data_IF_667761978285
#
_entry.id   IF_667761978285
#
_cell.length_a   1.000
_cell.length_b   1.000
_cell.length_c   1.000
_cell.angle_alpha   90.00
_cell.angle_beta   90.00
_cell.angle_gamma   90.00
#
_symmetry.space_group_name_H-M   'P 1'
#
loop_
_entity.id
_entity.type
_entity.pdbx_description
1 polymer ?
#
# COMPACT_ATOMS: atom_id res chain seq x y z
N UNK A 1 37.31 -17.63 -3.07
CA UNK A 1 36.24 -18.28 -3.35
C UNK A 1 34.75 -18.15 -2.01
N UNK A 2 36.01 -18.88 -0.94
CA UNK A 2 34.94 -19.48 0.27
C UNK A 2 34.74 -18.27 1.18
N UNK A 3 35.72 -17.43 1.28
CA UNK A 3 35.48 -16.24 2.21
C UNK A 3 34.53 -15.09 1.17
N UNK A 4 34.40 -14.85 -0.38
CA UNK A 4 33.39 -14.35 -0.34
C UNK A 4 31.81 -15.13 -0.42
N UNK A 5 31.82 -16.36 -0.06
CA UNK A 5 30.30 -17.07 0.27
C UNK A 5 30.17 -16.66 1.36
N UNK A 6 31.40 -16.91 2.25
CA UNK A 6 30.51 -16.69 3.93
C UNK A 6 30.34 -15.58 4.17
N UNK A 7 30.70 -14.33 3.47
CA UNK A 7 30.63 -12.63 3.64
C UNK A 7 28.78 -12.73 2.93
N UNK A 8 28.42 -13.29 2.01
CA UNK A 8 27.19 -12.81 1.99
C UNK A 8 26.42 -13.64 2.51
N UNK A 9 26.54 -14.87 3.37
CA UNK A 9 25.77 -15.23 4.30
C UNK A 9 25.67 -14.63 5.59
N UNK A 10 26.87 -14.16 6.01
CA UNK A 10 26.74 -13.26 7.09
C UNK A 10 25.99 -12.08 6.98
N UNK A 11 25.79 -11.51 5.70
CA UNK A 11 24.84 -10.17 5.34
C UNK A 11 23.63 -10.71 5.23
N UNK A 12 23.20 -11.71 4.57
CA UNK A 12 21.86 -12.87 4.95
C UNK A 12 21.54 -12.94 5.90
N UNK A 13 22.23 -13.30 7.02
CA UNK A 13 21.88 -13.37 8.39
C UNK A 13 21.71 -12.37 9.13
N UNK A 14 22.16 -11.07 9.08
CA UNK A 14 22.05 -9.97 9.84
C UNK A 14 20.95 -9.42 9.65
N UNK A 15 20.09 -9.42 8.15
CA UNK A 15 19.17 -8.99 7.78
C UNK A 15 17.94 -10.06 8.53
N UNK A 16 17.82 -10.62 9.19
CA UNK A 16 17.03 -11.71 9.52
C UNK A 16 17.19 -11.14 10.70
N UNK A 17 18.05 -11.27 11.66
CA UNK A 17 17.93 -10.92 13.10
C UNK A 17 17.77 -9.21 13.83
N UNK A 18 17.25 -8.36 12.36
CA UNK A 18 17.22 -6.85 12.52
C UNK A 18 15.18 -6.87 12.35
N UNK A 19 14.39 -7.76 13.75
CA UNK A 19 12.76 -7.47 13.63
C UNK A 19 12.88 -7.11 15.40
N UNK A 20 13.01 -5.80 15.34
CA UNK A 20 12.64 -4.80 16.30
C UNK A 20 10.57 -4.83 16.41
N UNK A 21 10.50 -5.75 17.76
CA UNK A 21 8.57 -4.95 18.22
C UNK A 21 8.68 -4.02 18.43
N UNK A 22 7.82 -3.33 17.67
CA UNK A 22 7.73 -1.88 17.70
C UNK A 22 6.29 -2.05 18.59
N UNK A 23 6.83 -1.64 19.66
CA UNK A 23 6.02 -1.41 20.92
C UNK A 23 5.04 -0.18 20.24
N UNK A 24 3.66 -0.11 20.54
CA UNK A 24 2.98 0.45 20.17
C UNK A 24 2.71 1.80 21.25
N UNK A 25 3.34 3.08 21.13
CA UNK A 25 3.21 4.21 22.22
C UNK A 25 1.79 4.85 21.92
N UNK A 26 0.88 4.36 22.57
CA UNK A 26 -0.66 5.49 22.55
C UNK A 26 0.09 7.22 22.80
N UNK A 27 -0.42 7.81 21.32
CA UNK A 27 -0.07 9.12 21.71
C UNK A 27 -1.04 9.62 22.30
N UNK A 28 -0.90 10.42 23.14
CA UNK A 28 -1.88 11.39 24.24
C UNK A 28 -2.25 12.41 22.95
N UNK A 29 -3.92 12.78 22.82
CA UNK A 29 -4.05 13.69 22.54
C UNK A 29 -3.85 14.93 22.76
N UNK A 30 -3.90 16.25 22.03
CA UNK A 30 -3.83 17.31 22.26
C UNK A 30 -5.29 17.90 21.94
N UNK A 31 -5.69 18.86 22.86
CA UNK A 31 -7.46 19.20 22.75
C UNK A 31 -6.78 20.49 22.32
N UNK A 32 -8.28 20.78 21.32
CA UNK A 32 -8.59 21.85 20.38
C UNK A 32 -7.99 22.64 19.63
N UNK A 33 -8.33 22.45 18.11
CA UNK A 33 -9.02 23.68 17.42
C UNK A 33 -10.71 23.28 16.16
N UNK A 34 -11.82 24.53 16.61
CA UNK A 34 -12.49 23.71 16.24
C UNK A 34 -12.59 24.07 14.27
N UNK A 35 -12.63 23.18 13.75
CA UNK A 35 -13.17 22.97 12.55
C UNK A 35 -14.30 21.92 12.33
N UNK A 36 -15.23 22.25 11.40
CA UNK A 36 -16.07 21.21 11.36
C UNK A 36 -15.23 19.52 10.76
N UNK A 37 -15.46 19.28 11.71
CA UNK A 37 -14.57 17.74 10.99
C UNK A 37 -15.23 17.16 10.20
N UNK A 38 -14.38 17.44 9.00
CA UNK A 38 -14.12 16.33 7.78
C UNK A 38 -14.07 15.06 8.41
N UNK A 39 -14.91 13.76 8.49
CA UNK A 39 -14.70 12.63 9.25
C UNK A 39 -13.32 11.95 8.26
N UNK A 40 -12.37 12.59 9.28
CA UNK A 40 -10.90 11.82 8.66
C UNK A 40 -11.00 10.36 8.72
N UNK A 41 -10.59 9.49 7.84
CA UNK A 41 -10.47 8.50 7.98
C UNK A 41 -9.66 7.73 8.97
N UNK A 42 -9.89 6.94 9.84
CA UNK A 42 -8.79 6.56 11.04
C UNK A 42 -8.29 5.50 10.38
N UNK A 43 -6.73 5.05 9.61
CA UNK A 43 -6.23 4.14 8.77
C UNK A 43 -4.83 4.46 8.68
N UNK A 44 -4.03 4.17 9.79
CA UNK A 44 -2.85 3.94 9.40
C UNK A 44 -1.85 3.35 8.50
N UNK A 45 -1.14 4.05 7.24
CA UNK A 45 -0.69 4.05 6.40
C UNK A 45 0.82 3.28 6.60
N UNK A 46 1.72 2.39 6.25
CA UNK A 46 2.52 1.73 6.55
C UNK A 46 3.59 2.81 5.83
N UNK A 47 4.62 3.22 6.43
CA UNK A 47 5.90 3.89 5.95
C UNK A 47 6.66 2.98 4.39
N UNK A 48 6.92 3.32 3.14
CA UNK A 48 7.54 2.52 1.73
C UNK A 48 8.68 2.30 2.00
N UNK A 49 9.71 2.88 2.39
CA UNK A 49 11.00 2.58 2.73
C UNK A 49 12.07 3.48 1.77
N UNK A 50 11.88 2.23 0.30
CA UNK A 50 12.58 3.26 -0.53
C UNK A 50 11.49 3.48 -1.74
N UNK A 51 12.29 4.86 -2.04
CA UNK A 51 11.11 4.79 -3.58
C UNK A 51 12.07 4.98 -4.75
N UNK A 52 10.79 5.08 -5.62
CA UNK A 52 11.34 4.60 -7.42
C UNK A 52 12.24 5.30 -7.45
N UNK A 53 13.06 6.73 -7.15
CA UNK A 53 14.23 7.52 -7.63
C UNK A 53 15.46 6.78 -6.99
N UNK A 54 15.14 5.84 -6.12
CA UNK A 54 16.66 5.25 -5.52
C UNK A 54 17.60 4.28 -6.51
N UNK A 55 18.82 4.12 -6.45
CA UNK A 55 18.99 2.84 -7.57
C UNK A 55 18.53 1.26 -7.29
N UNK A 56 18.69 1.37 -6.00
CA UNK A 56 17.97 0.10 -5.67
C UNK A 56 16.96 -0.28 -5.29
N UNK A 57 16.22 0.60 -5.94
CA UNK A 57 14.32 0.42 -5.81
C UNK A 57 13.87 -1.22 -6.72
N UNK A 58 14.87 -1.29 -8.07
CA UNK A 58 14.21 -2.54 -8.76
C UNK A 58 14.28 -3.98 -7.73
N UNK A 59 15.72 -3.95 -6.82
CA UNK A 59 15.30 -5.06 -5.30
C UNK A 59 14.23 -5.00 -5.01
N UNK A 60 13.55 -3.99 -4.35
CA UNK A 60 12.36 -3.76 -3.71
C UNK A 60 11.65 -4.79 -4.51
N UNK A 61 11.40 -3.71 -5.83
CA UNK A 61 10.02 -4.75 -7.03
C UNK A 61 10.52 -6.44 -7.18
N UNK A 62 12.05 -6.81 -7.31
CA UNK A 62 12.05 -8.36 -7.38
C UNK A 62 11.30 -8.88 -6.01
N UNK A 63 11.98 -8.21 -5.51
CA UNK A 63 11.86 -9.00 -3.87
C UNK A 63 9.87 -8.82 -3.67
N UNK A 64 8.99 -7.95 -4.12
CA UNK A 64 7.35 -7.73 -3.76
C UNK A 64 7.27 -8.66 -4.68
N UNK A 65 7.74 -8.78 -6.14
CA UNK A 65 7.21 -9.58 -7.46
C UNK A 65 7.19 -11.53 -7.03
N UNK A 66 8.78 -12.14 -5.92
CA UNK A 66 9.04 -12.79 -5.72
C UNK A 66 8.31 -13.49 -4.26
N UNK A 67 7.57 -12.43 -3.59
CA UNK A 67 6.74 -13.05 -1.95
C UNK A 67 5.47 -13.20 -2.85
N UNK A 68 4.93 -11.98 -3.83
CA UNK A 68 3.59 -12.53 -4.77
C UNK A 68 3.40 -14.30 -5.14
N UNK A 69 4.83 -14.16 -5.80
CA UNK A 69 4.78 -15.65 -6.14
C UNK A 69 5.00 -16.70 -5.00
N UNK A 70 5.51 -16.76 -4.24
CA UNK A 70 5.86 -17.85 -3.20
C UNK A 70 4.33 -17.62 -2.31
N UNK A 71 3.92 -16.73 -1.95
CA UNK A 71 2.59 -16.49 -0.64
C UNK A 71 1.87 -17.65 -2.16
N UNK A 72 1.18 -18.57 -1.32
CA UNK A 72 0.18 -19.68 -1.44
C UNK A 72 -1.52 -19.21 -0.97
N UNK A 73 -1.37 -19.73 0.13
CA UNK A 73 -2.51 -19.67 1.09
C UNK A 73 -3.17 -18.06 0.55
N UNK A 74 -4.72 -18.20 0.71
CA UNK A 74 -5.60 -17.09 -0.19
C UNK A 74 -5.94 -15.53 1.06
N UNK A 75 -5.47 -16.08 2.33
CA UNK A 75 -5.80 -14.90 3.31
C UNK A 75 -4.74 -14.02 3.51
N UNK A 76 -3.30 -14.42 3.70
CA UNK A 76 -1.87 -14.39 3.51
C UNK A 76 -1.25 -13.56 2.16
N UNK A 77 -1.91 -14.10 0.45
CA UNK A 77 -1.54 -13.71 -0.19
C UNK A 77 -2.33 -12.05 -0.51
N UNK A 78 -3.85 -12.22 0.03
CA UNK A 78 -4.22 -10.69 -0.24
C UNK A 78 -4.14 -9.57 0.79
N UNK A 79 -3.62 -10.45 2.13
CA UNK A 79 -2.97 -9.37 3.28
C UNK A 79 -1.68 -8.46 2.31
N UNK A 80 -0.82 -9.39 1.71
CA UNK A 80 0.44 -8.95 1.02
C UNK A 80 0.34 -8.12 0.08
N UNK A 81 -0.82 -8.51 -0.81
CA UNK A 81 -1.50 -7.40 -1.42
C UNK A 81 -1.71 -6.10 -0.85
N UNK A 82 -2.70 -5.64 -0.12
CA UNK A 82 -3.16 -4.52 1.21
C UNK A 82 -1.81 -4.24 1.26
N UNK A 83 -1.16 -4.72 1.76
CA UNK A 83 0.64 -4.31 2.50
C UNK A 83 0.95 -3.35 1.08
N UNK A 84 1.31 -3.82 0.18
CA UNK A 84 2.13 -3.42 -0.89
C UNK A 84 1.44 -2.56 -1.68
N UNK A 85 -0.35 -2.35 -1.44
CA UNK A 85 -0.75 -1.02 -1.71
C UNK A 85 -0.95 -0.34 -1.30
N UNK A 86 -0.66 -0.19 0.15
CA UNK A 86 -0.98 1.02 1.07
C UNK A 86 0.35 1.57 1.02
N UNK A 87 1.66 1.15 1.10
CA UNK A 87 3.27 1.36 0.81
C UNK A 87 3.15 2.16 -0.79
N UNK A 88 2.31 1.53 -1.86
CA UNK A 88 2.34 2.07 -2.81
C UNK A 88 1.52 3.56 -2.95
N UNK A 89 0.31 3.40 -2.29
CA UNK A 89 0.21 4.84 -2.08
C UNK A 89 0.90 5.64 -1.80
N UNK A 90 1.69 5.31 -0.24
CA UNK A 90 2.24 6.51 0.33
C UNK A 90 3.73 6.90 -0.66
N UNK A 91 4.27 5.78 -1.32
CA UNK A 91 5.72 6.58 -2.45
C UNK A 91 4.55 7.26 -3.29
N UNK A 92 3.77 6.95 -3.99
CA UNK A 92 2.73 8.04 -4.70
C UNK A 92 2.73 9.22 -4.01
N UNK A 93 2.25 9.78 -3.03
CA UNK A 93 2.27 10.91 -1.83
C UNK A 93 3.63 11.91 -1.81
N UNK A 94 4.57 10.79 -1.52
CA UNK A 94 5.88 11.37 -1.27
C UNK A 94 6.67 11.50 -2.62
N UNK A 95 6.63 11.09 -3.35
CA UNK A 95 7.02 11.89 -4.69
C UNK A 95 6.42 12.79 -5.41
N UNK A 96 4.53 13.00 -4.99
CA UNK A 96 4.00 14.07 -5.19
C UNK A 96 4.70 15.36 -4.66
N UNK A 97 5.02 15.31 -3.34
CA UNK A 97 4.97 16.59 -2.61
C UNK A 97 6.61 16.75 -2.80
N UNK A 98 7.23 15.81 -3.18
CA UNK A 98 8.75 16.02 -4.02
C UNK A 98 8.91 16.61 -5.43
N UNK A 99 7.46 16.89 -6.12
CA UNK A 99 7.56 16.86 -7.58
C UNK A 99 7.49 16.26 -8.75
N UNK A 100 7.47 14.97 -7.80
CA UNK A 100 7.98 13.90 -8.94
C UNK A 100 6.76 12.94 -9.57
N UNK A 101 6.50 14.04 -10.41
CA UNK A 101 4.85 13.71 -10.77
C UNK A 101 4.35 12.62 -11.47
N UNK A 102 5.18 12.12 -12.79
CA UNK A 102 4.80 11.06 -13.43
C UNK A 102 5.55 9.54 -12.32
N UNK A 103 6.14 9.74 -11.69
CA UNK A 103 6.21 8.40 -10.72
C UNK A 103 5.51 8.58 -9.91
N UNK A 104 5.12 9.85 -8.89
CA UNK A 104 4.03 9.71 -8.38
C UNK A 104 2.82 8.92 -8.76
N UNK A 105 2.37 8.97 -10.18
CA UNK A 105 1.00 8.90 -10.96
C UNK A 105 1.18 7.39 -11.27
N UNK A 106 2.24 7.05 -11.30
CA UNK A 106 2.84 5.36 -11.30
C UNK A 106 2.58 4.57 -10.32
N UNK A 107 2.98 4.94 -9.30
CA UNK A 107 2.77 4.48 -7.87
C UNK A 107 1.52 4.42 -7.38
N UNK A 108 1.06 5.32 -7.71
CA UNK A 108 -0.65 5.40 -7.27
C UNK A 108 -1.07 4.66 -7.90
N UNK A 109 -0.81 4.09 -9.15
CA UNK A 109 -1.94 3.63 -9.88
C UNK A 109 -1.81 2.17 -9.85
N UNK A 110 0.03 1.85 -9.11
CA UNK A 110 0.43 0.56 -8.77
C UNK A 110 -0.24 -0.28 -7.37
N UNK A 111 -0.78 0.90 -6.63
CA UNK A 111 -1.39 1.04 -5.42
C UNK A 111 -2.70 0.42 -5.38
N UNK A 112 -3.46 1.26 -6.31
CA UNK A 112 -4.92 1.06 -6.49
C UNK A 112 -5.17 -0.61 -7.05
N UNK A 113 -4.05 -0.84 -8.07
CA UNK A 113 -3.53 -1.74 -8.84
C UNK A 113 -3.60 -3.49 -7.53
N UNK A 114 -3.06 -3.09 -6.63
CA UNK A 114 -2.33 -3.66 -5.02
C UNK A 114 -4.00 -4.16 -5.11
N UNK A 115 -4.91 -2.88 -4.63
CA UNK A 115 -5.65 -3.13 -3.81
C UNK A 115 -6.62 -3.83 -4.20
N UNK A 116 -6.74 -4.32 -5.64
CA UNK A 116 -8.26 -4.73 -6.41
C UNK A 116 -7.38 -6.28 -6.07
N UNK A 117 -6.23 -6.28 -6.87
CA UNK A 117 -5.63 -7.41 -6.83
C UNK A 117 -6.03 -7.97 -5.10
N UNK A 118 -5.83 -7.33 -4.02
CA UNK A 118 -6.42 -7.79 -2.87
C UNK A 118 -7.36 -8.54 -2.60
N UNK A 119 -8.63 -7.85 -3.20
CA UNK A 119 -9.84 -8.18 -3.31
C UNK A 119 -10.15 -9.42 -3.99
N UNK A 120 -9.55 -9.36 -5.49
CA UNK A 120 -10.05 -10.64 -6.44
C UNK A 120 -8.99 -12.06 -6.06
N UNK A 121 -8.44 -11.92 -5.27
CA UNK A 121 -7.43 -12.89 -4.79
C UNK A 121 -8.69 -13.55 -3.68
N UNK A 122 -9.34 -12.70 -2.82
CA UNK A 122 -10.47 -13.18 -2.03
C UNK A 122 -11.82 -13.53 -2.57
N UNK A 123 -11.98 -13.34 -3.74
CA UNK A 123 -13.10 -13.60 -4.52
C UNK A 123 -12.98 -14.71 -5.38
N UNK A 124 -11.63 -14.97 -5.30
CA UNK A 124 -11.41 -16.37 -6.06
C UNK A 124 -11.03 -17.69 -5.32
N UNK A 125 -11.54 -16.90 -3.76
CA UNK A 125 -11.00 -18.17 -2.76
C UNK A 125 -12.31 -19.21 -3.03
N UNK A 126 -11.47 -20.57 -3.89
CA UNK A 126 -12.41 -21.63 -4.23
C UNK A 126 -12.39 -22.41 -3.16
N UNK A 127 -11.42 -22.08 -2.33
CA UNK A 127 -11.11 -23.31 -0.96
C UNK A 127 -11.88 -23.22 -0.07
N UNK A 128 -12.62 -22.05 0.51
CA UNK A 128 -13.62 -21.86 1.38
C UNK A 128 -12.40 -21.36 2.84
N UNK A 129 -11.24 -21.02 2.74
CA UNK A 129 -10.08 -20.61 3.74
C UNK A 129 -11.49 -19.20 4.19
N UNK A 130 -11.16 -20.04 5.71
CA UNK A 130 -12.32 -18.65 6.15
C UNK A 130 -11.69 -16.98 6.81
N UNK A 131 -12.08 -16.05 6.44
CA UNK A 131 -11.65 -14.97 6.43
C UNK A 131 -11.25 -14.34 8.42
N UNK A 132 -10.13 -13.81 7.97
CA UNK A 132 -10.01 -13.20 9.78
C UNK A 132 -11.25 -12.28 9.95
N UNK A 133 -11.33 -12.27 11.37
CA UNK A 133 -12.62 -11.47 11.48
C UNK A 133 -12.09 -10.00 11.15
N UNK A 134 -13.19 -9.12 11.00
CA UNK A 134 -13.20 -7.86 10.38
C UNK A 134 -11.65 -7.45 9.13
N UNK A 135 -11.14 -8.55 8.52
CA UNK A 135 -10.85 -8.13 7.62
C UNK A 135 -10.76 -7.75 6.01
N UNK A 136 -12.15 -7.90 5.94
CA UNK A 136 -12.63 -7.42 4.81
C UNK A 136 -13.10 -5.66 4.78
N UNK A 137 -13.21 -5.46 6.80
CA UNK A 137 -14.00 -4.38 7.03
C UNK A 137 -12.25 -3.21 6.79
N UNK A 138 -11.12 -3.95 7.57
CA UNK A 138 -10.04 -3.40 7.45
C UNK A 138 -9.24 -2.99 5.45
N UNK A 139 -9.84 -3.93 4.44
CA UNK A 139 -9.46 -3.50 2.85
C UNK A 139 -11.00 -2.29 2.50
N UNK A 140 -11.94 -2.11 3.23
CA UNK A 140 -12.94 -1.26 2.67
C UNK A 140 -12.28 -0.31 2.97
N UNK A 141 -11.90 -0.16 5.20
CA UNK A 141 -11.12 0.84 4.92
C UNK A 141 -9.64 1.61 4.65
N UNK A 142 -9.12 0.71 3.90
CA UNK A 142 -8.07 1.04 3.58
C UNK A 142 -8.52 1.83 2.15
N UNK A 143 -9.12 0.99 1.41
CA UNK A 143 -9.80 1.52 -0.23
C UNK A 143 -10.69 3.27 0.39
N UNK A 144 -11.03 3.29 1.00
CA UNK A 144 -11.78 4.77 1.63
C UNK A 144 -10.23 5.40 2.07
N UNK A 145 -9.07 5.15 2.60
CA UNK A 145 -8.09 6.35 3.25
C UNK A 145 -7.44 6.70 1.65
N UNK A 146 -7.03 5.58 0.74
CA UNK A 146 -6.94 6.06 -0.57
C UNK A 146 -7.65 6.51 -1.51
N UNK A 147 -9.10 6.77 -1.53
CA UNK A 147 -9.82 7.63 -1.71
C UNK A 147 -9.04 9.20 -1.20
N UNK A 148 -9.46 9.23 -0.25
CA UNK A 148 -9.18 10.82 0.64
C UNK A 148 -7.68 11.00 0.22
N UNK A 149 -6.51 10.09 -0.05
CA UNK A 149 -5.61 10.55 -0.57
C UNK A 149 -5.04 10.83 -1.77
N UNK A 150 -6.12 10.00 -2.79
CA UNK A 150 -5.68 10.75 -4.31
C UNK A 150 -6.65 11.81 -4.23
N UNK A 151 -7.75 12.06 -3.62
CA UNK A 151 -8.77 13.23 -3.41
C UNK A 151 -7.88 14.84 -3.43
N UNK A 152 -7.39 14.18 -2.18
CA UNK A 152 -6.49 15.69 -1.63
C UNK A 152 -5.23 15.83 -2.91
N UNK A 153 -4.68 15.14 -3.13
CA UNK A 153 -3.92 14.93 -4.09
C UNK A 153 -4.21 15.89 -5.44
N UNK A 154 -5.57 15.21 -5.77
CA UNK A 154 -6.32 15.84 -6.67
C UNK A 154 -6.32 17.71 -7.22
N UNK A 155 -6.87 17.94 -5.59
CA UNK A 155 -7.24 19.73 -5.08
C UNK A 155 -5.82 20.03 -5.53
N UNK A 156 -4.37 19.74 -5.27
CA UNK A 156 -3.54 20.75 -5.64
C UNK A 156 -2.92 20.78 -7.24
N UNK A 157 -3.03 20.00 -8.26
CA UNK A 157 -3.13 21.00 -9.05
C UNK A 157 -4.65 21.16 -10.15
N UNK A 158 -3.96 21.57 -11.39
CA UNK A 158 -4.91 22.15 -12.44
C UNK A 158 -4.60 21.98 -13.64
N UNK A 159 -3.31 21.16 -13.93
CA UNK A 159 -2.94 20.53 -15.25
C UNK A 159 -3.74 19.36 -15.72
N UNK A 160 -4.51 20.09 -16.86
CA UNK A 160 -5.25 18.45 -17.57
C UNK A 160 -4.88 17.03 -17.40
N UNK A 161 -3.70 17.26 -18.00
CA UNK A 161 -2.90 15.69 -18.53
C UNK A 161 -3.11 15.23 -17.02
N UNK A 162 -2.54 15.85 -15.96
CA UNK A 162 -2.16 15.03 -14.63
C UNK A 162 -3.85 14.74 -13.42
N UNK A 163 -4.72 15.88 -14.06
CA UNK A 163 -5.88 15.15 -13.66
C UNK A 163 -6.54 14.23 -14.13
N UNK A 164 -6.47 13.98 -15.21
CA UNK A 164 -7.07 12.86 -16.34
C UNK A 164 -6.18 11.34 -15.76
N UNK A 165 -4.77 11.66 -15.32
CA UNK A 165 -4.25 10.53 -14.87
C UNK A 165 -4.87 10.05 -13.58
N UNK A 166 -4.89 11.33 -12.15
CA UNK A 166 -5.39 10.63 -11.52
C UNK A 166 -6.80 10.35 -11.46
N UNK A 167 -7.70 10.78 -12.19
CA UNK A 167 -9.09 10.29 -12.51
C UNK A 167 -9.09 9.16 -12.49
N UNK A 168 -8.17 8.54 -13.71
CA UNK A 168 -8.16 7.31 -13.78
C UNK A 168 -7.49 6.41 -12.88
N UNK A 169 -6.73 6.77 -11.97
CA UNK A 169 -6.23 6.32 -10.70
C UNK A 169 -7.56 5.91 -10.06
N UNK A 170 -8.02 7.13 -9.54
CA UNK A 170 -9.25 7.41 -8.73
C UNK A 170 -10.38 6.10 -9.21
N UNK A 171 -10.82 5.85 -10.48
CA UNK A 171 -11.34 5.27 -11.31
C UNK A 171 -11.18 3.67 -11.02
N UNK A 172 -9.74 2.81 -10.88
CA UNK A 172 -9.10 2.02 -10.08
C UNK A 172 -9.66 1.86 -8.44
N UNK A 173 -9.77 3.01 -7.55
CA UNK A 173 -10.33 2.60 -6.32
C UNK A 173 -11.84 2.59 -6.28
N UNK A 174 -12.19 3.40 -7.20
CA UNK A 174 -14.20 3.14 -6.97
C UNK A 174 -14.14 1.65 -7.48
N UNK A 175 -13.46 1.07 -8.43
CA UNK A 175 -13.28 -0.26 -8.86
C UNK A 175 -13.51 -1.51 -7.53
N UNK A 176 -12.11 -1.23 -6.85
CA UNK A 176 -12.20 -1.97 -5.71
C UNK A 176 -13.40 -2.00 -4.59
N UNK A 177 -13.40 -0.10 -4.46
CA UNK A 177 -14.27 -0.20 -3.29
C UNK A 177 -15.60 -0.90 -3.59
N UNK A 178 -16.40 -1.27 -4.97
CA UNK A 178 -17.55 -1.49 -5.61
C UNK A 178 -17.41 -3.42 -5.28
N UNK A 179 -16.34 -3.59 -5.92
CA UNK A 179 -15.66 -5.19 -5.39
C UNK A 179 -15.58 -5.98 -4.52
N UNK A 180 -15.33 -4.70 -3.17
CA UNK A 180 -15.43 -5.13 -1.69
C UNK A 180 -16.33 -5.81 -1.24
N UNK A 181 -17.36 -5.00 -1.93
CA UNK A 181 -19.01 -4.81 -1.31
C UNK A 181 -19.58 -6.26 -1.53
N UNK A 182 -19.34 -7.20 -2.87
CA UNK A 182 -19.60 -8.25 -2.99
C UNK A 182 -18.94 -9.77 -2.29
N UNK A 183 -17.95 -9.24 -1.16
CA UNK A 183 -17.26 -10.60 -0.48
C UNK A 183 -18.12 -10.28 0.82
N UNK A 184 -18.84 -11.96 1.56
CA UNK A 184 -19.64 -11.60 2.42
C UNK A 184 -18.62 -12.13 3.46
#
# INVERSE_FOLDING_TARGET
MKHVLTFILLILFSLILFQEAVNAQEAQKPDNMSSIPVPTIVYVLPYPGILPNHPLFFLKELRDKILIIITRKTNEKSNLYLLLSDKSLVMGQMLWESKNYDESVKSLEKGESHLLNSILVLLKNQNGETLPPGFTDKIKLAAKKHEEVIKNILTTTSESGMLNKLNNVLSINHQASQQITTIK
#
